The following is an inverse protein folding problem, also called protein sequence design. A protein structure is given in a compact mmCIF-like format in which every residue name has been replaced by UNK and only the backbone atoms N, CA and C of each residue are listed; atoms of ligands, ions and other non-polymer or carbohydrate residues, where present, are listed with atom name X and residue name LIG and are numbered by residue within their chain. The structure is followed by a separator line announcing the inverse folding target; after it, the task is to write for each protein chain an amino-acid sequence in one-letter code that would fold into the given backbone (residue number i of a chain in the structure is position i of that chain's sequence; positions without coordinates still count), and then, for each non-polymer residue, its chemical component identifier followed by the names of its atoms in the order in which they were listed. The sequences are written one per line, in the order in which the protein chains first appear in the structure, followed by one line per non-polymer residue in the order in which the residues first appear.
data_IF_245530975927
#
_entry.id   IF_245530975927
#
_cell.length_a   1.000
_cell.length_b   1.000
_cell.length_c   1.000
_cell.angle_alpha   90.00
_cell.angle_beta   90.00
_cell.angle_gamma   90.00
#
_symmetry.space_group_name_H-M   'P 1'
#
loop_
_entity.id
_entity.type
_entity.pdbx_description
1 polymer ?
#
# COMPACT_ATOMS: atom_id res chain seq x y z
N UNK A 1 -13.78 17.92 25.38
CA UNK A 1 -13.20 19.27 26.21
C UNK A 1 -14.31 20.47 25.93
N UNK A 2 -14.86 20.73 25.04
CA UNK A 2 -15.85 22.13 25.12
C UNK A 2 -17.20 21.32 25.51
N UNK A 3 -17.65 20.13 25.96
CA UNK A 3 -18.96 19.68 26.84
C UNK A 3 -18.83 20.14 28.40
N UNK A 4 -17.25 19.72 28.35
CA UNK A 4 -17.09 19.65 30.00
C UNK A 4 -16.98 21.67 30.57
N UNK A 5 -16.70 22.40 29.29
CA UNK A 5 -16.38 23.83 29.68
C UNK A 5 -17.90 24.11 29.72
N UNK A 6 -18.50 23.85 28.89
CA UNK A 6 -20.18 24.30 28.82
C UNK A 6 -21.04 23.92 30.21
N UNK A 7 -21.17 22.66 30.51
CA UNK A 7 -21.15 21.95 32.09
C UNK A 7 -20.65 23.07 33.26
N UNK A 8 -19.61 22.71 32.92
CA UNK A 8 -18.81 23.80 33.81
C UNK A 8 -19.22 25.14 34.44
N UNK A 9 -19.52 25.95 33.52
CA UNK A 9 -20.13 27.04 33.05
C UNK A 9 -21.50 26.96 33.19
N UNK A 10 -22.41 26.33 33.25
CA UNK A 10 -23.79 25.87 33.44
C UNK A 10 -23.68 26.27 35.10
N UNK A 11 -22.86 25.02 35.45
CA UNK A 11 -22.67 24.86 36.91
C UNK A 11 -22.82 25.82 37.72
N UNK A 12 -21.61 26.66 37.24
CA UNK A 12 -21.10 27.95 37.88
C UNK A 12 -22.11 29.06 37.81
N UNK A 13 -22.81 29.11 36.42
CA UNK A 13 -23.71 29.99 36.56
C UNK A 13 -25.42 30.19 37.54
N UNK A 14 -25.39 28.39 38.38
CA UNK A 14 -26.53 27.83 38.89
C UNK A 14 -25.93 28.75 40.33
N UNK A 15 -24.38 28.32 40.38
CA UNK A 15 -24.39 28.65 42.35
C UNK A 15 -23.78 30.30 42.20
N UNK A 16 -23.85 31.01 40.96
CA UNK A 16 -24.01 32.18 41.39
C UNK A 16 -24.83 33.13 41.28
N UNK A 17 -25.77 32.09 40.89
CA UNK A 17 -27.30 32.69 40.99
C UNK A 17 -27.34 33.86 39.39
N UNK A 18 -26.85 33.58 38.33
CA UNK A 18 -26.40 34.55 37.13
C UNK A 18 -26.94 34.16 36.04
N UNK A 19 -28.09 34.77 35.72
CA UNK A 19 -29.04 34.21 34.73
C UNK A 19 -28.60 34.49 33.54
N UNK A 20 -27.35 35.04 33.02
CA UNK A 20 -26.90 35.64 31.58
C UNK A 20 -25.45 34.49 31.92
N UNK A 21 -25.32 33.76 32.58
CA UNK A 21 -24.28 32.79 32.69
C UNK A 21 -24.73 31.69 32.04
N UNK A 22 -25.91 31.22 32.87
CA UNK A 22 -26.83 30.07 32.67
C UNK A 22 -27.91 29.81 31.06
N UNK A 23 -28.17 31.08 30.66
CA UNK A 23 -28.60 32.03 29.08
C UNK A 23 -27.41 31.16 28.25
N UNK A 24 -26.06 31.61 28.52
CA UNK A 24 -25.31 31.36 27.71
C UNK A 24 -24.63 29.88 27.22
N UNK A 25 -24.49 29.31 28.92
CA UNK A 25 -24.21 27.59 28.80
C UNK A 25 -25.22 26.93 28.13
N UNK A 26 -26.47 26.89 28.55
CA UNK A 26 -27.59 26.63 27.45
C UNK A 26 -27.58 26.79 25.47
N UNK A 27 -27.18 28.11 25.46
CA UNK A 27 -27.02 28.07 24.31
C UNK A 27 -25.75 27.53 23.31
N UNK A 28 -24.68 27.29 24.68
CA UNK A 28 -23.61 26.50 24.10
C UNK A 28 -24.08 24.98 24.14
N UNK A 29 -24.58 24.66 24.80
CA UNK A 29 -25.11 23.29 24.85
C UNK A 29 -26.15 22.85 24.15
N UNK A 30 -27.01 23.47 23.57
CA UNK A 30 -27.82 23.22 22.53
C UNK A 30 -27.16 23.26 21.14
N UNK A 31 -25.90 24.43 20.84
CA UNK A 31 -25.56 24.12 19.47
C UNK A 31 -24.48 22.91 19.64
N UNK A 32 -24.01 22.68 20.71
CA UNK A 32 -23.40 21.20 20.65
C UNK A 32 -23.81 20.65 20.31
N UNK A 33 -25.07 20.29 20.99
CA UNK A 33 -25.96 18.44 20.90
C UNK A 33 -26.41 18.52 19.55
N UNK A 34 -26.58 20.17 18.50
CA UNK A 34 -27.41 19.99 17.44
C UNK A 34 -26.03 19.79 16.82
N UNK A 35 -24.86 19.72 16.64
CA UNK A 35 -23.84 19.90 15.69
C UNK A 35 -23.51 18.10 15.72
N UNK A 36 -23.40 17.43 17.32
CA UNK A 36 -23.20 16.11 17.18
C UNK A 36 -24.62 15.31 16.58
N UNK A 37 -25.82 15.91 16.81
CA UNK A 37 -26.90 15.63 16.05
C UNK A 37 -26.37 15.42 14.38
N UNK A 38 -25.83 16.33 13.92
CA UNK A 38 -26.01 16.54 12.92
C UNK A 38 -24.79 15.35 12.30
N UNK A 39 -23.79 15.42 12.83
CA UNK A 39 -22.47 14.47 12.55
C UNK A 39 -22.77 13.03 12.37
N UNK A 40 -24.12 12.54 13.81
CA UNK A 40 -24.29 11.27 13.94
C UNK A 40 -25.39 10.79 12.93
N UNK A 41 -26.41 11.85 12.59
CA UNK A 41 -27.26 11.48 11.03
C UNK A 41 -26.65 11.85 9.98
N UNK A 42 -25.45 12.86 9.49
CA UNK A 42 -24.48 12.47 7.77
C UNK A 42 -24.34 10.88 7.91
N UNK A 43 -23.99 10.06 9.05
CA UNK A 43 -23.21 8.63 9.24
C UNK A 43 -24.19 7.79 8.91
N UNK A 44 -25.47 8.42 9.61
CA UNK A 44 -26.54 7.09 9.08
C UNK A 44 -26.69 7.04 8.02
N UNK A 45 -27.31 8.45 6.85
CA UNK A 45 -27.25 8.22 5.98
C UNK A 45 -26.56 8.30 4.83
N UNK A 46 -25.51 8.05 5.34
CA UNK A 46 -24.34 7.48 3.83
C UNK A 46 -23.92 5.70 4.52
N UNK A 47 -24.31 5.04 5.87
CA UNK A 47 -23.93 3.93 5.80
C UNK A 47 -25.18 2.87 5.27
N UNK A 48 -26.38 3.43 4.79
CA UNK A 48 -27.48 2.56 4.19
C UNK A 48 -27.41 2.57 3.15
N UNK A 49 -26.43 2.69 2.10
CA UNK A 49 -26.20 2.44 0.86
C UNK A 49 -25.00 1.22 0.55
N UNK A 50 -24.77 -0.11 1.07
CA UNK A 50 -24.40 -1.02 0.56
C UNK A 50 -25.01 -1.47 -1.00
N UNK A 51 -24.01 -0.99 -1.97
CA UNK A 51 -24.59 -1.41 -3.20
C UNK A 51 -23.70 -2.00 -3.83
N UNK A 52 -24.58 -3.06 -4.22
CA UNK A 52 -24.27 -4.60 -4.59
C UNK A 52 -22.85 -4.10 -5.71
N UNK A 53 -21.59 -5.22 -5.95
CA UNK A 53 -20.95 -5.14 -6.76
C UNK A 53 -21.45 -5.22 -8.22
N UNK A 54 -21.17 -4.04 -8.66
CA UNK A 54 -21.26 -3.62 -9.95
C UNK A 54 -19.39 -3.17 -10.28
N UNK A 55 -18.80 -4.02 -10.68
CA UNK A 55 -17.26 -4.02 -11.70
C UNK A 55 -17.46 -2.62 -12.51
N UNK A 56 -17.20 -1.32 -12.44
CA UNK A 56 -17.24 -0.57 -13.49
C UNK A 56 -16.53 0.52 -13.02
N UNK A 57 -15.43 1.20 -13.24
CA UNK A 57 -14.53 2.30 -13.01
C UNK A 57 -15.23 3.41 -11.75
N UNK A 58 -15.40 2.80 -10.83
CA UNK A 58 -16.73 3.65 -9.99
C UNK A 58 -15.47 3.27 -8.56
N UNK A 59 -14.73 4.10 -8.19
CA UNK A 59 -14.18 4.14 -7.22
C UNK A 59 -15.20 3.62 -5.70
N UNK A 60 -14.28 2.83 -4.75
CA UNK A 60 -14.94 2.25 -3.60
C UNK A 60 -15.69 3.87 -2.74
N UNK A 61 -16.12 3.84 -2.08
CA UNK A 61 -17.26 5.14 -1.78
C UNK A 61 -17.60 4.71 0.18
N UNK A 62 -17.35 5.76 0.69
CA UNK A 62 -17.28 6.09 1.61
C UNK A 62 -17.26 7.43 2.39
N UNK A 63 -19.07 7.17 2.83
CA UNK A 63 -19.79 8.56 3.58
C UNK A 63 -19.52 9.66 2.63
N UNK A 64 -19.69 8.85 1.38
CA UNK A 64 -20.03 10.37 0.21
C UNK A 64 -18.75 10.84 -0.42
N UNK A 65 -17.53 10.61 0.02
CA UNK A 65 -16.52 10.88 -0.57
C UNK A 65 -15.97 9.22 -1.24
N UNK A 66 -15.77 9.01 -2.39
CA UNK A 66 -15.11 7.92 -3.71
C UNK A 66 -13.67 8.37 -4.01
N UNK A 67 -12.79 7.27 -3.57
CA UNK A 67 -12.02 7.05 -3.73
C UNK A 67 -11.12 6.23 -5.02
N UNK A 68 -10.35 6.66 -5.96
CA UNK A 68 -9.70 5.63 -7.14
C UNK A 68 -8.30 6.17 -7.37
N UNK A 69 -7.73 5.00 -7.39
CA UNK A 69 -6.05 4.98 -7.22
C UNK A 69 -5.67 4.14 -8.70
N UNK A 70 -4.78 4.46 -9.31
CA UNK A 70 -3.92 4.49 -10.44
C UNK A 70 -2.71 4.33 -10.35
N UNK A 71 -2.01 3.31 -10.61
CA UNK A 71 -0.52 3.10 -10.17
C UNK A 71 -0.11 2.74 -11.66
N UNK A 72 1.25 3.30 -11.94
CA UNK A 72 2.01 2.99 -12.99
C UNK A 72 2.20 2.16 -13.71
N UNK A 73 2.67 1.00 -12.77
CA UNK A 73 3.03 -0.55 -13.23
C UNK A 73 3.06 -1.70 -11.93
N UNK A 74 2.69 -2.49 -11.85
CA UNK A 74 2.02 -3.19 -11.15
C UNK A 74 3.62 -4.23 -10.62
N UNK A 75 4.65 -4.05 -11.60
CA UNK A 75 5.96 -4.76 -11.47
C UNK A 75 6.92 -3.54 -11.47
N UNK A 76 8.15 -3.70 -10.93
CA UNK A 76 9.13 -2.72 -11.01
C UNK A 76 10.44 -3.85 -10.33
N UNK A 77 11.39 -3.05 -10.67
CA UNK A 77 13.24 -3.32 -10.20
C UNK A 77 13.30 -2.64 -8.96
N UNK A 78 13.86 -3.13 -8.45
CA UNK A 78 14.81 -2.92 -6.90
C UNK A 78 15.11 -1.29 -7.69
N UNK A 79 15.17 -0.12 -6.63
CA UNK A 79 15.78 1.67 -6.88
C UNK A 79 14.63 1.65 -7.80
N UNK A 80 13.94 0.75 -8.62
CA UNK A 80 12.72 1.48 -9.57
C UNK A 80 11.66 2.57 -8.89
N UNK A 81 11.24 3.24 -9.55
CA UNK A 81 10.21 4.64 -9.32
C UNK A 81 8.69 3.98 -9.96
N UNK A 82 7.28 4.41 -8.73
CA UNK A 82 6.32 3.84 -9.18
C UNK A 82 5.29 4.96 -9.07
N UNK A 83 5.01 5.83 -9.59
CA UNK A 83 3.83 6.93 -10.10
C UNK A 83 2.78 6.10 -9.54
N UNK A 84 1.74 6.94 -8.21
CA UNK A 84 0.20 6.75 -8.16
C UNK A 84 -0.03 7.97 -7.84
N UNK A 85 -1.04 7.87 -8.48
CA UNK A 85 -2.64 9.27 -9.07
C UNK A 85 -3.87 8.44 -7.99
N UNK A 86 -4.20 8.91 -6.91
CA UNK A 86 -5.29 9.09 -6.16
C UNK A 86 -6.17 10.21 -6.41
N UNK A 87 -7.36 9.50 -6.77
CA UNK A 87 -8.49 10.41 -7.83
C UNK A 87 -9.14 10.18 -6.28
N UNK A 88 -9.84 11.44 -6.03
CA UNK A 88 -10.89 11.63 -4.70
C UNK A 88 -11.63 12.44 -5.43
N UNK A 89 -12.95 11.88 -4.99
CA UNK A 89 -14.58 12.62 -5.36
C UNK A 89 -15.20 13.11 -4.37
N UNK A 90 -15.30 14.28 -4.34
CA UNK A 90 -16.66 14.29 -3.24
C UNK A 90 -18.11 14.45 -4.01
N UNK A 91 -19.20 13.41 -3.87
CA UNK A 91 -20.32 12.99 -4.36
C UNK A 91 -21.39 13.74 -3.55
N UNK A 92 -21.08 14.11 -2.57
CA UNK A 92 -22.04 15.26 -1.78
C UNK A 92 -22.34 16.68 -2.36
N UNK A 93 -23.68 17.38 -2.32
CA UNK A 93 -23.71 18.72 -2.45
C UNK A 93 -23.02 19.57 -1.48
N UNK A 94 -22.66 19.42 -0.67
CA UNK A 94 -21.75 19.88 0.31
C UNK A 94 -20.50 19.91 0.03
N UNK A 95 -19.35 20.83 0.23
CA UNK A 95 -18.20 21.03 0.69
C UNK A 95 -17.44 20.46 2.01
N UNK A 96 -16.21 19.54 1.91
CA UNK A 96 -15.93 18.92 2.95
C UNK A 96 -14.93 19.59 3.36
N UNK A 97 -13.98 19.55 4.90
CA UNK A 97 -12.36 19.42 5.10
C UNK A 97 -12.06 18.11 5.27
N UNK A 98 -11.46 17.78 4.19
CA UNK A 98 -11.07 15.94 4.14
C UNK A 98 -9.83 16.13 4.29
N UNK A 99 -8.83 14.87 5.25
CA UNK A 99 -8.22 14.52 5.57
C UNK A 99 -7.75 12.89 4.86
N UNK A 100 -6.54 12.94 3.58
CA UNK A 100 -6.68 11.68 3.46
C UNK A 100 -5.13 11.52 3.33
N UNK A 101 -5.17 10.43 3.36
CA UNK A 101 -3.83 9.65 3.30
C UNK A 101 -3.97 8.11 2.97
N UNK A 102 -3.10 8.46 1.88
CA UNK A 102 -2.76 6.68 1.39
C UNK A 102 -1.60 6.14 2.38
N UNK A 103 -1.97 4.80 2.42
CA UNK A 103 -0.96 3.90 3.28
C UNK A 103 0.26 3.36 2.63
N UNK A 104 1.40 3.54 2.82
CA UNK A 104 2.21 3.31 1.50
C UNK A 104 2.77 2.19 2.71
N UNK A 105 3.26 1.21 1.99
CA UNK A 105 4.83 0.21 3.14
C UNK A 105 5.89 1.43 3.43
N UNK A 106 6.48 1.01 5.11
CA UNK A 106 7.17 1.84 5.68
C UNK A 106 8.85 1.69 4.78
N UNK A 107 8.59 0.43 4.26
CA UNK A 107 10.31 -0.07 3.40
C UNK A 107 10.37 1.19 2.39
N UNK A 108 8.95 1.56 1.44
CA UNK A 108 8.85 2.20 0.40
C UNK A 108 9.47 3.91 0.64
N UNK A 109 9.97 4.76 -0.05
CA UNK A 109 10.50 6.24 0.27
C UNK A 109 9.68 6.92 -1.15
N UNK A 110 9.24 7.90 -0.33
CA UNK A 110 8.31 8.85 -1.05
C UNK A 110 9.73 9.69 -1.67
N UNK A 111 9.11 10.07 -3.04
CA UNK A 111 10.89 10.60 -3.72
C UNK A 111 10.05 11.58 -4.38
N UNK A 112 8.78 12.21 -4.93
CA UNK A 112 8.05 13.16 -5.33
C UNK A 112 6.80 13.58 -4.39
N UNK A 113 6.29 14.19 -4.33
CA UNK A 113 5.03 14.29 -3.84
C UNK A 113 4.99 14.10 -2.82
N UNK A 114 3.10 13.74 -2.63
CA UNK A 114 3.32 13.33 -0.51
C UNK A 114 1.73 13.00 -0.65
N UNK A 115 1.95 11.40 0.04
CA UNK A 115 0.75 10.27 0.46
C UNK A 115 -0.41 11.07 1.13
N UNK A 116 -0.48 12.13 1.38
CA UNK A 116 -1.32 12.51 2.53
C UNK A 116 -1.82 14.17 1.83
N UNK A 117 -2.96 14.52 1.91
CA UNK A 117 -3.55 15.92 1.65
C UNK A 117 -4.34 16.28 2.67
N UNK A 118 -4.63 17.43 3.28
CA UNK A 118 -5.58 18.35 3.92
C UNK A 118 -6.54 19.02 2.98
N UNK A 119 -7.50 19.29 2.77
CA UNK A 119 -8.23 19.76 1.89
C UNK A 119 -9.27 20.21 1.59
N UNK A 120 -10.25 21.39 1.74
CA UNK A 120 -11.49 21.83 1.27
C UNK A 120 -12.04 21.03 -0.35
N UNK A 121 -12.65 20.06 0.02
CA UNK A 121 -13.34 19.82 -1.38
C UNK A 121 -14.88 19.94 -1.47
N UNK A 122 -14.56 20.74 -2.49
CA UNK A 122 -16.20 21.47 -3.23
C UNK A 122 -17.18 20.28 -3.09
N UNK A 123 -18.76 20.29 -2.90
CA UNK A 123 -19.92 19.49 -3.28
C UNK A 123 -19.07 19.52 -4.64
N UNK A 124 -19.81 17.83 -5.36
CA UNK A 124 -20.10 17.02 -6.78
C UNK A 124 -18.36 17.62 -7.70
N UNK A 125 -17.12 17.73 -6.56
CA UNK A 125 -15.71 18.09 -7.09
C UNK A 125 -15.04 16.77 -7.07
N UNK A 126 -14.01 17.03 -8.15
CA UNK A 126 -13.03 16.11 -7.72
C UNK A 126 -12.04 16.53 -7.24
N UNK A 127 -10.35 15.56 -6.85
CA UNK A 127 -9.20 16.31 -6.91
C UNK A 127 -8.16 15.15 -6.95
N UNK A 128 -7.03 15.67 -7.61
CA UNK A 128 -6.05 14.10 -7.47
C UNK A 128 -4.84 14.52 -6.91
N UNK A 129 -3.74 13.44 -5.99
CA UNK A 129 -2.94 13.78 -5.63
C UNK A 129 -2.04 12.68 -6.10
N UNK A 130 -1.48 13.25 -6.60
CA UNK A 130 0.00 11.98 -6.95
C UNK A 130 1.35 12.59 -6.52
N UNK A 131 1.84 11.50 -5.92
CA UNK A 131 3.26 11.63 -5.75
C UNK A 131 4.00 10.02 -6.39
N UNK A 132 5.63 10.16 -6.63
CA UNK A 132 6.47 8.94 -6.96
C UNK A 132 7.12 8.11 -5.63
N UNK A 133 7.10 6.77 -5.45
CA UNK A 133 7.31 5.79 -4.57
C UNK A 133 8.40 5.06 -5.06
N UNK A 134 9.56 5.21 -4.30
CA UNK A 134 10.82 4.50 -4.78
C UNK A 134 10.90 2.69 -4.03
N UNK A 135 11.09 1.67 -4.64
CA UNK A 135 11.12 0.65 -4.06
C UNK A 135 12.42 0.47 -4.15
N UNK A 136 12.96 0.21 -2.44
CA UNK A 136 14.57 -0.33 -2.59
C UNK A 136 14.59 -1.36 -2.16
N UNK A 137 13.80 -2.25 -2.09
CA UNK A 137 14.16 -3.97 -1.76
C UNK A 137 12.74 -4.58 -2.09
N UNK A 138 13.42 -5.79 -3.29
CA UNK A 138 12.74 -7.29 -3.57
C UNK A 138 11.72 -7.46 -2.66
N UNK A 139 10.44 -7.69 -3.05
CA UNK A 139 9.53 -8.28 -2.35
C UNK A 139 8.03 -7.79 -3.58
N UNK A 140 6.85 -8.76 -2.23
CA UNK A 140 5.68 -8.54 -2.64
C UNK A 140 5.48 -7.59 -1.76
N UNK A 141 4.60 -6.31 -2.16
CA UNK A 141 4.21 -5.22 -1.39
C UNK A 141 2.69 -4.81 -1.66
N UNK A 142 1.99 -4.21 -0.68
CA UNK A 142 0.47 -3.89 -0.76
C UNK A 142 0.61 -2.30 -0.70
N UNK A 143 0.19 -1.43 -1.24
CA UNK A 143 -0.62 -0.27 -1.09
C UNK A 143 -1.87 0.14 -0.68
N UNK A 144 -2.18 0.25 0.16
CA UNK A 144 -3.75 0.75 0.83
C UNK A 144 -3.70 0.26 2.51
N UNK A 145 -5.21 0.64 3.15
CA UNK A 145 -5.57 1.59 2.59
C UNK A 145 -5.82 2.90 2.37
N UNK A 146 -6.63 3.23 2.05
CA UNK A 146 -7.05 4.77 1.73
C UNK A 146 -7.63 5.80 3.28
N UNK A 147 -6.55 5.88 3.82
CA UNK A 147 -7.72 6.77 4.83
C UNK A 147 -7.96 8.19 4.73
N UNK A 148 -9.34 8.47 5.20
CA UNK A 148 -10.13 9.55 5.10
C UNK A 148 -10.15 9.90 6.35
N UNK A 149 -10.19 11.00 6.83
CA UNK A 149 -10.60 12.21 7.67
C UNK A 149 -11.26 13.08 7.42
N UNK A 150 -13.13 13.39 7.54
CA UNK A 150 -13.42 14.36 7.44
C UNK A 150 -13.63 15.03 8.38
N UNK A 151 -13.81 16.64 8.44
CA UNK A 151 -13.97 17.32 9.59
C UNK A 151 -15.51 18.04 9.58
N UNK A 152 -16.35 18.74 10.36
CA UNK A 152 -17.10 19.13 10.30
C UNK A 152 -16.79 20.70 10.01
N UNK A 153 -18.16 21.41 9.92
CA UNK A 153 -18.05 22.58 9.22
C UNK A 153 -17.20 23.56 10.56
N UNK A 154 -17.39 23.10 11.51
CA UNK A 154 -17.04 23.92 12.41
C UNK A 154 -15.32 23.28 13.16
N UNK A 155 -15.09 21.90 12.77
CA UNK A 155 -14.28 21.29 13.30
C UNK A 155 -14.01 20.91 15.12
N UNK A 156 -14.72 20.81 14.92
CA UNK A 156 -15.41 20.32 16.49
C UNK A 156 -15.02 18.77 16.77
N UNK A 157 -16.14 18.33 15.22
CA UNK A 157 -15.83 16.74 15.23
C UNK A 157 -15.21 16.41 13.60
N UNK A 158 -14.66 15.09 14.15
CA UNK A 158 -14.11 14.53 12.56
C UNK A 158 -14.28 12.77 12.97
N UNK A 159 -14.41 12.88 11.58
CA UNK A 159 -14.98 10.92 11.43
C UNK A 159 -13.36 10.85 10.48
N UNK A 160 -13.11 9.44 10.99
CA UNK A 160 -11.91 9.22 10.22
C UNK A 160 -12.29 7.74 9.82
N UNK A 161 -12.27 7.31 8.52
CA UNK A 161 -12.19 5.81 8.36
C UNK A 161 -11.37 5.11 7.10
N UNK A 162 -11.58 4.24 6.74
CA UNK A 162 -10.99 3.41 5.96
C UNK A 162 -11.33 3.22 4.85
N UNK A 163 -10.76 3.65 3.44
CA UNK A 163 -11.76 3.05 2.23
C UNK A 163 -10.41 2.05 1.78
N UNK A 164 -11.39 0.70 1.94
CA UNK A 164 -10.47 -0.62 1.67
C UNK A 164 -9.71 -0.60 0.14
N UNK A 165 -9.18 -0.11 -0.18
CA UNK A 165 -8.49 0.34 -1.76
C UNK A 165 -7.03 -0.30 -1.55
N UNK A 166 -6.43 -1.61 -2.06
CA UNK A 166 -5.59 -2.15 -2.11
C UNK A 166 -5.24 -2.48 -3.64
N UNK A 167 -3.86 -1.76 -3.75
CA UNK A 167 -3.04 -2.09 -4.90
C UNK A 167 -1.82 -3.43 -5.09
N UNK A 168 -1.45 -4.38 -5.05
CA UNK A 168 -0.45 -5.04 -5.14
C UNK A 168 0.48 -5.13 -6.11
N UNK A 169 1.77 -4.66 -5.93
CA UNK A 169 2.78 -4.97 -7.06
C UNK A 169 3.91 -5.54 -6.16
N UNK A 170 4.82 -6.09 -7.58
CA UNK A 170 6.35 -7.52 -7.23
C UNK A 170 7.52 -6.16 -7.81
N UNK A 171 8.36 -6.07 -6.69
CA UNK A 171 9.42 -5.75 -6.87
C UNK A 171 10.60 -6.95 -7.01
N UNK A 172 11.12 -6.65 -8.24
CA UNK A 172 12.12 -7.96 -8.54
C UNK A 172 13.63 -7.10 -8.35
N UNK A 173 14.42 -8.50 -8.37
CA UNK A 173 15.66 -7.96 -7.91
C UNK A 173 16.34 -7.32 -9.03
N UNK A 174 17.06 -6.34 -9.06
CA UNK A 174 18.03 -5.81 -10.46
C UNK A 174 19.05 -6.87 -10.56
N UNK A 175 18.59 -6.96 -11.82
CA UNK A 175 19.50 -7.66 -12.60
C UNK A 175 20.83 -6.93 -12.79
N UNK A 176 21.84 -7.44 -12.09
CA UNK A 176 23.24 -7.01 -12.39
C UNK A 176 23.42 -7.17 -13.52
N UNK A 177 24.69 -6.60 -14.23
CA UNK A 177 25.59 -7.42 -15.78
C UNK A 177 26.25 -8.31 -15.03
N UNK A 178 25.71 -10.03 -14.96
CA UNK A 178 26.64 -10.78 -14.67
C UNK A 178 28.03 -11.04 -15.24
N UNK A 179 28.46 -10.32 -16.19
CA UNK A 179 29.30 -10.34 -17.19
C UNK A 179 30.67 -10.13 -16.98
N UNK A 180 31.14 -9.29 -15.59
CA UNK A 180 32.09 -9.45 -15.04
C UNK A 180 32.08 -10.58 -13.67
N UNK A 181 31.10 -11.03 -13.28
CA UNK A 181 31.36 -11.92 -11.94
C UNK A 181 31.57 -13.37 -12.33
N UNK A 182 33.25 -14.02 -12.60
CA UNK A 182 33.59 -14.88 -12.51
C UNK A 182 33.36 -15.42 -11.47
N UNK A 183 32.38 -16.56 -11.70
CA UNK A 183 31.85 -17.23 -10.62
C UNK A 183 33.25 -18.56 -10.70
N UNK A 184 33.96 -18.19 -10.00
CA UNK A 184 35.50 -19.08 -9.40
C UNK A 184 34.66 -20.38 -8.40
N UNK A 185 33.55 -21.34 -9.16
CA UNK A 185 33.60 -22.23 -8.57
C UNK A 185 34.84 -23.01 -7.87
N UNK A 186 35.09 -22.63 -6.86
CA UNK A 186 36.09 -24.12 -6.17
C UNK A 186 35.32 -25.53 -6.78
N UNK A 187 34.40 -25.85 -7.51
CA UNK A 187 34.25 -27.18 -7.87
C UNK A 187 33.26 -26.83 -9.04
N UNK A 188 34.77 -27.54 -10.42
CA UNK A 188 34.17 -26.97 -11.32
C UNK A 188 33.09 -27.76 -12.07
N UNK A 189 31.53 -26.81 -11.78
CA UNK A 189 30.12 -27.40 -12.39
C UNK A 189 30.80 -27.72 -14.16
N UNK A 190 30.72 -29.11 -14.47
CA UNK A 190 30.66 -29.26 -15.95
C UNK A 190 29.21 -28.78 -16.53
N UNK A 191 29.27 -27.30 -17.47
CA UNK A 191 28.28 -27.81 -17.83
C UNK A 191 28.59 -28.34 -19.67
N UNK A 192 27.76 -29.16 -19.76
CA UNK A 192 27.68 -29.60 -21.08
C UNK A 192 26.89 -28.73 -22.01
N UNK A 193 27.46 -27.73 -22.90
CA UNK A 193 26.91 -26.80 -23.42
C UNK A 193 28.44 -26.10 -23.74
N UNK A 194 28.75 -25.29 -25.02
CA UNK A 194 29.01 -24.70 -25.98
C UNK A 194 30.65 -23.75 -25.55
N UNK A 195 31.23 -24.47 -24.58
CA UNK A 195 32.35 -23.74 -23.61
C UNK A 195 33.24 -25.04 -23.80
N UNK A 196 34.31 -25.22 -24.60
CA UNK A 196 35.48 -26.39 -24.59
C UNK A 196 36.28 -26.34 -23.45
N UNK A 197 35.95 -26.84 -22.65
CA UNK A 197 36.69 -27.40 -21.23
C UNK A 197 37.86 -27.77 -21.25
N UNK A 198 38.85 -27.95 -20.84
CA UNK A 198 39.57 -29.38 -21.06
C UNK A 198 39.85 -30.09 -20.41
N UNK A 199 38.82 -30.21 -19.44
CA UNK A 199 38.63 -31.07 -18.30
C UNK A 199 38.06 -32.37 -18.40
N UNK A 200 38.19 -33.67 -18.11
CA UNK A 200 37.20 -35.10 -18.36
C UNK A 200 35.71 -34.31 -17.46
N UNK A 201 35.06 -35.44 -17.93
CA UNK A 201 33.54 -34.97 -16.98
C UNK A 201 32.63 -35.75 -17.71
N UNK A 202 31.66 -36.05 -16.79
CA UNK A 202 30.62 -37.48 -16.87
C UNK A 202 29.60 -36.79 -17.88
N UNK A 203 30.12 -36.21 -19.40
CA UNK A 203 29.08 -35.93 -20.04
C UNK A 203 28.86 -37.05 -21.33
N UNK A 204 27.90 -36.78 -22.39
CA UNK A 204 27.85 -37.88 -23.29
C UNK A 204 28.23 -37.89 -24.90
N UNK A 205 29.68 -36.26 -24.17
CA UNK A 205 30.55 -36.14 -25.65
C UNK A 205 31.73 -36.65 -24.94
N UNK A 206 32.75 -36.97 -25.88
CA UNK A 206 33.34 -37.56 -25.71
C UNK A 206 34.90 -36.15 -25.85
N UNK A 207 35.83 -36.31 -24.65
CA UNK A 207 36.65 -35.99 -24.28
C UNK A 207 38.13 -35.79 -25.01
N UNK A 208 38.26 -37.17 -25.39
CA UNK A 208 39.66 -37.53 -26.24
C UNK A 208 39.62 -39.42 -26.12
N UNK A 209 40.61 -39.75 -27.24
CA UNK A 209 39.77 -41.00 -27.41
C UNK A 209 41.59 -41.32 -27.30
N UNK A 210 41.68 -42.54 -26.54
CA UNK A 210 42.86 -43.26 -26.40
C UNK A 210 42.85 -44.38 -26.86
N UNK A 211 44.33 -44.76 -27.53
CA UNK A 211 44.18 -46.54 -28.05
C UNK A 211 43.85 -47.34 -26.80
N UNK A 212 43.47 -48.56 -27.38
CA UNK A 212 42.84 -49.29 -26.72
C UNK A 212 43.60 -50.48 -26.28
N UNK A 213 43.84 -49.98 -24.93
CA UNK A 213 44.94 -51.34 -24.02
C UNK A 213 43.85 -52.42 -23.20
N UNK A 214 44.22 -53.76 -24.02
CA UNK A 214 43.43 -54.72 -23.03
C UNK A 214 43.51 -54.97 -22.03
N UNK A 215 42.64 -55.20 -20.95
CA UNK A 215 42.71 -55.65 -19.60
C UNK A 215 42.34 -54.08 -18.74
N UNK A 216 41.79 -53.16 -19.14
CA UNK A 216 41.23 -51.70 -19.08
C UNK A 216 39.98 -51.65 -18.69
N UNK A 217 38.63 -52.78 -19.40
CA UNK A 217 37.49 -52.92 -18.76
C UNK A 217 36.97 -53.47 -17.80
N UNK A 218 38.49 -54.23 -17.25
CA UNK A 218 38.69 -55.10 -16.12
C UNK A 218 38.80 -54.59 -14.52
N UNK A 219 39.45 -53.23 -14.57
CA UNK A 219 40.02 -52.32 -13.91
C UNK A 219 39.05 -50.87 -13.21
N UNK A 220 38.28 -50.54 -14.42
CA UNK A 220 36.76 -49.53 -13.54
C UNK A 220 35.99 -50.27 -13.15
N UNK A 221 35.13 -50.25 -12.41
CA UNK A 221 33.68 -50.98 -12.20
C UNK A 221 32.68 -49.78 -13.22
N UNK A 222 31.80 -50.56 -13.79
CA UNK A 222 30.77 -50.41 -14.03
C UNK A 222 30.03 -49.72 -13.18
N UNK A 223 28.72 -48.71 -13.29
CA UNK A 223 27.84 -48.09 -12.60
C UNK A 223 26.96 -48.97 -12.16
N UNK A 224 26.53 -50.03 -12.71
CA UNK A 224 25.41 -51.29 -12.80
C UNK A 224 26.65 -52.14 -11.65
N UNK A 225 27.55 -52.10 -11.37
CA UNK A 225 28.35 -53.33 -10.41
C UNK A 225 28.16 -52.58 -8.68
N UNK A 226 28.07 -51.10 -8.30
CA UNK A 226 27.29 -50.59 -7.64
C UNK A 226 26.50 -50.53 -6.46
N UNK A 227 25.06 -51.59 -7.69
CA UNK A 227 24.16 -51.78 -6.87
C UNK A 227 23.62 -52.94 -6.67
N UNK A 228 24.52 -53.86 -6.06
CA UNK A 228 24.56 -54.96 -5.72
C UNK A 228 25.52 -55.68 -4.63
N UNK A 229 26.23 -54.32 -3.44
CA UNK A 229 26.47 -54.64 -2.87
C UNK A 229 26.03 -54.51 -1.30
#
# INVERSE_FOLDING_TARGET
MFASLAIGLYLLGLVLRNQQLVTVAVVLLSFLTYAAFRTTHADVASSGRRLEDNESDEGIQLGGISALRKVSSSRVFEDGEIDVVLRIQNRTPMAKIIEVRDRVPEVMRIKKGANYVLMELGGRRETEISYTIEAPLRGFYTIGPVCVRIQDTFGLFHNEREIQLYDDFLVFPKMEDIKDAMIKSKVPKIFTGAVNIRNPGEGSNFYNLREYIPCLLYTSPSPRDERFS
#
